data_IF_861132472142
#
_entry.id   IF_861132472142
#
_cell.length_a   1.000
_cell.length_b   1.000
_cell.length_c   1.000
_cell.angle_alpha   90.00
_cell.angle_beta   90.00
_cell.angle_gamma   90.00
#
_symmetry.space_group_name_H-M   'P 1'
#
loop_
_entity.id
_entity.type
_entity.pdbx_description
1 polymer ?
#
# COMPACT_ATOMS: atom_id res chain seq x y z
N UNK A 1 3.86 -17.90 19.45
CA UNK A 1 3.73 -18.77 18.12
C UNK A 1 5.35 -17.97 17.66
N UNK A 2 6.00 -19.14 17.56
CA UNK A 2 6.98 -19.08 16.41
C UNK A 2 7.09 -17.74 15.77
N UNK A 3 7.52 -16.76 15.52
CA UNK A 3 8.07 -15.86 14.16
C UNK A 3 7.93 -16.33 12.80
N UNK A 4 7.13 -16.03 12.30
CA UNK A 4 7.06 -16.67 10.58
C UNK A 4 8.13 -16.26 9.48
N UNK A 5 9.03 -16.36 9.11
CA UNK A 5 10.24 -15.62 8.96
C UNK A 5 9.60 -16.06 6.91
N UNK A 6 9.06 -14.87 6.42
CA UNK A 6 8.78 -14.65 4.92
C UNK A 6 10.13 -13.97 4.23
N UNK A 7 10.07 -14.60 3.22
CA UNK A 7 10.47 -13.70 1.93
C UNK A 7 9.88 -13.34 0.24
N UNK A 8 9.53 -11.73 0.09
CA UNK A 8 8.77 -11.38 -0.85
C UNK A 8 9.91 -11.54 -1.69
N UNK A 9 9.04 -12.13 -2.79
CA UNK A 9 9.37 -12.71 -4.52
C UNK A 9 8.71 -12.21 -5.11
N UNK A 10 9.34 -10.96 -6.02
CA UNK A 10 8.96 -10.11 -7.30
C UNK A 10 7.90 -11.47 -7.96
N UNK A 11 6.83 -11.10 -8.26
CA UNK A 11 5.73 -12.35 -9.06
C UNK A 11 6.52 -12.99 -10.57
N UNK A 12 6.26 -12.14 -10.59
CA UNK A 12 7.31 -12.06 -12.30
C UNK A 12 8.59 -12.76 -11.96
N UNK A 13 9.01 -12.36 -11.65
CA UNK A 13 11.01 -13.11 -11.25
C UNK A 13 10.53 -14.53 -10.50
N UNK A 14 9.56 -14.77 -9.68
CA UNK A 14 9.04 -16.25 -9.36
C UNK A 14 8.12 -17.34 -10.56
N UNK A 15 7.89 -16.64 -11.13
CA UNK A 15 7.28 -17.34 -12.24
C UNK A 15 8.15 -17.53 -13.43
N UNK A 16 9.08 -16.93 -13.53
CA UNK A 16 9.81 -16.97 -14.98
C UNK A 16 11.47 -17.89 -14.38
N UNK A 17 11.74 -17.72 -13.07
CA UNK A 17 13.17 -18.24 -12.71
C UNK A 17 13.12 -19.47 -12.05
N UNK A 18 12.00 -19.76 -11.23
CA UNK A 18 11.73 -21.31 -10.65
C UNK A 18 11.90 -21.80 -11.91
N UNK A 19 12.81 -23.28 -11.09
CA UNK A 19 12.76 -24.26 -11.85
C UNK A 19 11.88 -25.57 -12.40
N UNK A 20 11.95 -26.33 -12.82
CA UNK A 20 11.34 -27.59 -12.37
C UNK A 20 11.74 -28.94 -11.47
N UNK A 21 12.52 -28.25 -10.45
CA UNK A 21 12.40 -29.04 -9.66
C UNK A 21 12.34 -27.91 -7.89
N UNK A 22 11.21 -27.04 -8.39
CA UNK A 22 10.81 -25.76 -7.29
C UNK A 22 11.76 -25.31 -6.89
N UNK A 23 13.34 -24.80 -7.62
CA UNK A 23 14.53 -23.84 -6.91
C UNK A 23 14.50 -23.04 -8.01
N UNK A 24 15.11 -21.76 -6.91
CA UNK A 24 14.96 -20.22 -7.35
C UNK A 24 16.10 -19.48 -6.78
N UNK A 25 17.37 -19.06 -7.75
CA UNK A 25 18.32 -18.45 -7.44
C UNK A 25 18.08 -16.60 -6.49
N UNK A 26 18.59 -16.94 -5.30
CA UNK A 26 18.42 -15.51 -4.77
C UNK A 26 19.40 -14.79 -5.17
N UNK A 27 18.74 -13.19 -5.13
CA UNK A 27 19.46 -12.05 -5.64
C UNK A 27 20.58 -11.86 -4.19
N UNK A 28 21.52 -10.81 -4.72
CA UNK A 28 22.19 -11.15 -3.57
C UNK A 28 21.42 -9.92 -2.37
N UNK A 29 20.63 -9.44 -2.48
CA UNK A 29 20.18 -8.45 -1.67
C UNK A 29 19.08 -9.67 -0.81
N UNK A 30 18.04 -10.53 -1.50
CA UNK A 30 17.40 -11.66 -0.73
C UNK A 30 18.24 -12.83 0.16
N UNK A 31 19.51 -13.20 -0.63
CA UNK A 31 20.65 -14.02 0.24
C UNK A 31 21.10 -13.31 1.37
N UNK A 32 21.44 -11.37 0.91
CA UNK A 32 22.08 -10.93 2.53
C UNK A 32 21.24 -11.03 3.16
N UNK A 33 19.49 -10.74 3.04
CA UNK A 33 18.63 -10.69 3.97
C UNK A 33 18.59 -11.72 4.72
N UNK A 34 18.25 -12.84 4.27
CA UNK A 34 17.74 -14.06 4.66
C UNK A 34 19.07 -14.64 5.70
N UNK A 35 20.45 -14.39 4.97
CA UNK A 35 21.60 -14.65 6.15
C UNK A 35 21.98 -13.94 6.80
N UNK A 36 21.90 -12.46 6.83
CA UNK A 36 22.47 -11.66 7.73
C UNK A 36 21.39 -10.92 8.93
N UNK A 37 20.29 -10.68 8.65
CA UNK A 37 19.72 -10.19 9.21
C UNK A 37 18.17 -11.10 9.95
N UNK A 38 17.65 -11.81 9.10
CA UNK A 38 17.31 -13.33 9.56
C UNK A 38 18.34 -14.46 10.10
N UNK A 39 18.92 -13.95 9.84
CA UNK A 39 20.46 -15.78 10.27
C UNK A 39 20.10 -16.69 9.77
N UNK A 40 19.19 -16.69 9.00
CA UNK A 40 18.61 -18.65 8.74
C UNK A 40 20.07 -19.11 8.18
N UNK A 41 19.79 -20.30 7.70
CA UNK A 41 21.05 -20.99 7.34
C UNK A 41 20.94 -22.36 6.77
N UNK A 42 21.40 -22.66 5.92
CA UNK A 42 21.03 -24.78 5.22
C UNK A 42 19.93 -25.30 5.42
N UNK A 43 18.84 -25.56 5.25
CA UNK A 43 17.72 -26.52 5.53
C UNK A 43 17.03 -25.80 6.68
N UNK A 44 16.91 -24.59 6.99
CA UNK A 44 16.14 -23.54 7.54
C UNK A 44 14.87 -23.66 6.63
N UNK A 45 13.10 -23.53 7.00
CA UNK A 45 12.32 -23.05 6.49
C UNK A 45 11.92 -22.17 6.46
N UNK A 46 11.26 -21.16 5.36
CA UNK A 46 10.73 -20.33 5.66
C UNK A 46 9.19 -20.54 4.58
N UNK A 47 8.37 -19.24 4.40
CA UNK A 47 7.47 -18.98 3.55
C UNK A 47 8.10 -18.15 2.66
N UNK A 48 7.46 -18.70 1.57
CA UNK A 48 7.72 -17.33 -0.22
C UNK A 48 6.58 -17.04 -0.54
N UNK A 49 6.57 -15.32 -0.70
CA UNK A 49 4.93 -14.66 -0.68
C UNK A 49 5.20 -13.53 -2.34
N UNK A 50 3.99 -13.56 -3.05
CA UNK A 50 4.28 -13.21 -4.37
C UNK A 50 3.39 -11.69 -4.20
N UNK A 51 3.29 -11.51 -3.12
CA UNK A 51 2.54 -10.00 -2.66
C UNK A 51 0.94 -9.79 -3.66
N UNK A 52 0.74 -10.91 -4.23
CA UNK A 52 -0.53 -11.40 -5.08
C UNK A 52 -1.49 -12.35 -4.51
N UNK A 53 -1.77 -12.41 -3.58
CA UNK A 53 -2.36 -13.37 -2.22
C UNK A 53 -1.47 -14.92 -2.39
N UNK A 54 -1.06 -15.01 -2.98
CA UNK A 54 -0.09 -16.82 -2.94
C UNK A 54 0.86 -16.48 -1.63
N UNK A 55 0.83 -17.73 -1.25
CA UNK A 55 2.02 -18.30 -0.09
C UNK A 55 2.45 -19.49 -0.45
N UNK A 56 3.50 -19.94 -0.49
CA UNK A 56 4.47 -21.05 -0.34
C UNK A 56 5.15 -21.46 0.08
N UNK A 57 5.46 -22.56 0.96
CA UNK A 57 6.95 -23.27 2.20
C UNK A 57 7.56 -23.28 1.46
N UNK A 58 9.37 -23.06 2.01
CA UNK A 58 10.24 -22.88 0.86
C UNK A 58 11.63 -23.50 1.89
N UNK A 59 12.67 -23.77 1.60
CA UNK A 59 13.51 -24.21 2.64
C UNK A 59 14.88 -23.49 1.87
N UNK A 60 15.81 -23.05 2.62
CA UNK A 60 17.37 -22.67 2.12
C UNK A 60 18.50 -24.23 1.69
N UNK A 61 18.38 -24.13 0.31
CA UNK A 61 18.89 -25.45 -0.12
C UNK A 61 20.59 -25.21 0.68
N UNK A 62 21.05 -24.09 -0.36
CA UNK A 62 22.09 -23.57 -0.56
C UNK A 62 22.52 -22.28 -0.37
N UNK A 63 23.11 -21.37 0.18
CA UNK A 63 23.56 -19.88 0.42
C UNK A 63 22.66 -19.20 -0.49
N UNK A 64 22.76 -19.50 -1.63
CA UNK A 64 21.84 -18.42 -2.83
C UNK A 64 20.30 -19.01 -3.26
N UNK A 65 20.22 -20.10 -2.83
CA UNK A 65 19.44 -21.30 -3.52
C UNK A 65 18.15 -21.65 -2.07
N UNK A 66 16.75 -21.15 -2.68
CA UNK A 66 15.82 -21.80 -1.95
C UNK A 66 14.75 -22.76 -3.23
N UNK A 67 14.50 -23.78 -2.30
CA UNK A 67 13.10 -24.47 -3.06
C UNK A 67 12.10 -24.76 -2.32
N UNK A 68 11.21 -24.57 -3.39
CA UNK A 68 9.86 -24.88 -2.61
C UNK A 68 9.50 -25.97 -2.39
N UNK A 69 8.72 -26.21 -1.00
CA UNK A 69 8.31 -27.50 -0.45
C UNK A 69 6.89 -28.30 -1.29
N UNK A 70 6.31 -27.19 -1.87
CA UNK A 70 5.33 -27.69 -2.37
C UNK A 70 5.40 -27.20 -4.49
N UNK A 71 4.75 -27.56 -4.96
CA UNK A 71 4.64 -27.05 -6.59
C UNK A 71 4.22 -25.56 -7.01
N UNK A 72 4.71 -25.04 -7.48
CA UNK A 72 4.55 -23.52 -7.75
C UNK A 72 2.99 -23.23 -7.85
N UNK A 73 2.59 -24.17 -9.11
CA UNK A 73 1.00 -24.10 -9.44
C UNK A 73 0.17 -24.45 -8.07
N UNK A 74 -0.03 -24.85 -7.03
CA UNK A 74 -0.22 -25.08 -5.40
C UNK A 74 0.23 -24.30 -4.21
N UNK A 75 0.16 -23.33 -4.44
CA UNK A 75 0.50 -22.77 -3.04
C UNK A 75 0.28 -23.27 -2.12
N UNK A 76 0.53 -23.05 -0.98
CA UNK A 76 0.25 -23.34 0.37
C UNK A 76 -1.66 -22.55 0.68
N UNK A 77 -1.17 -21.48 0.41
CA UNK A 77 -2.74 -20.56 1.05
C UNK A 77 -2.50 -19.37 -0.38
N UNK A 78 -3.87 -18.96 -0.64
CA UNK A 78 -4.29 -18.22 -1.77
C UNK A 78 -5.54 -17.36 -0.99
N UNK A 79 -5.35 -15.97 -1.22
CA UNK A 79 -6.61 -15.35 -0.75
C UNK A 79 -6.49 -14.04 -1.69
N UNK A 80 -8.07 -14.28 -2.15
CA UNK A 80 -8.41 -13.15 -3.27
C UNK A 80 -8.47 -11.89 -2.63
N UNK A 81 -8.02 -10.76 -3.55
CA UNK A 81 -8.06 -9.47 -3.33
C UNK A 81 -9.46 -9.04 -2.67
N UNK A 82 -9.65 -8.42 -1.67
CA UNK A 82 -10.66 -7.49 -0.85
C UNK A 82 -10.90 -6.70 -2.06
N UNK A 83 -12.58 -6.58 -1.76
CA UNK A 83 -13.09 -5.69 -2.28
C UNK A 83 -14.14 -4.37 -1.19
N UNK A 84 -14.29 -3.64 -1.74
CA UNK A 84 -13.42 -2.63 -2.76
C UNK A 84 -11.94 -2.05 -2.33
N UNK A 85 -11.47 -1.58 -3.34
CA UNK A 85 -10.11 -1.33 -3.10
C UNK A 85 -9.93 0.22 -2.34
N UNK A 86 -8.91 -0.26 -1.32
CA UNK A 86 -8.80 1.07 -0.89
C UNK A 86 -6.94 1.86 -0.91
N UNK A 87 -7.85 2.81 -1.33
CA UNK A 87 -6.47 3.68 -2.03
C UNK A 87 -6.46 5.21 -1.21
N UNK A 88 -5.03 5.15 -1.37
CA UNK A 88 -4.81 6.68 -0.52
C UNK A 88 -3.91 7.44 -1.80
N UNK A 89 -4.22 8.42 -1.74
CA UNK A 89 -3.33 9.66 -2.46
C UNK A 89 -2.76 10.83 -1.50
N UNK A 90 -1.75 10.66 -1.26
CA UNK A 90 -1.11 11.71 -0.35
C UNK A 90 -0.31 12.44 -0.92
N UNK A 91 0.07 14.11 -0.80
CA UNK A 91 1.27 15.04 -0.88
C UNK A 91 2.06 14.05 -0.23
N UNK A 92 3.50 14.10 -1.35
CA UNK A 92 4.95 13.71 -0.40
C UNK A 92 5.24 14.70 0.57
N UNK A 93 4.82 14.62 1.88
CA UNK A 93 5.55 15.70 3.08
C UNK A 93 7.09 15.48 3.35
N UNK A 94 7.45 16.72 3.72
CA UNK A 94 9.12 16.75 3.74
C UNK A 94 9.67 16.14 4.43
N UNK A 95 8.49 15.54 5.27
CA UNK A 95 9.51 14.26 6.29
C UNK A 95 8.08 13.39 6.92
N UNK A 96 8.63 11.86 6.99
CA UNK A 96 7.99 11.38 7.73
C UNK A 96 6.73 10.04 6.54
N UNK A 97 6.85 10.01 5.06
CA UNK A 97 6.66 9.68 4.00
C UNK A 97 6.80 7.80 4.11
N UNK A 98 8.53 7.72 4.50
CA UNK A 98 8.54 6.13 4.75
C UNK A 98 7.69 5.63 5.27
N UNK A 99 7.94 6.16 7.07
CA UNK A 99 6.82 5.62 8.07
C UNK A 99 5.64 5.64 7.29
N UNK A 100 4.78 6.47 6.82
CA UNK A 100 3.39 6.56 6.49
C UNK A 100 3.31 5.52 5.45
N UNK A 101 4.37 4.54 4.68
CA UNK A 101 4.28 3.77 3.33
C UNK A 101 4.49 2.73 4.36
N UNK A 102 5.55 2.21 5.03
CA UNK A 102 5.16 0.82 6.04
C UNK A 102 3.83 1.14 7.19
N UNK A 103 3.20 1.88 7.84
CA UNK A 103 2.03 1.98 8.47
C UNK A 103 0.44 1.64 7.60
N UNK A 104 0.80 2.22 6.45
CA UNK A 104 -0.08 1.98 5.38
C UNK A 104 0.22 0.57 5.13
N UNK A 105 0.96 0.00 4.68
CA UNK A 105 1.02 -1.58 4.51
C UNK A 105 0.23 -1.82 5.37
N UNK A 106 1.22 -1.78 6.58
CA UNK A 106 0.53 -2.95 8.07
C UNK A 106 -1.14 -2.85 7.82
N UNK A 107 -1.09 -1.55 7.91
CA UNK A 107 -3.05 -1.51 8.14
C UNK A 107 -3.71 -1.99 6.70
N UNK A 108 -3.38 -2.12 5.61
CA UNK A 108 -3.69 -3.03 4.69
C UNK A 108 -4.34 -2.45 3.75
N UNK A 109 -3.83 -1.24 3.15
CA UNK A 109 -4.26 -0.34 2.08
C UNK A 109 -3.89 -1.18 0.40
N UNK A 110 -4.33 -0.86 -0.07
CA UNK A 110 -4.69 -1.69 -1.91
C UNK A 110 -3.54 -0.97 -2.63
N UNK A 111 -3.95 0.70 -2.52
CA UNK A 111 -2.85 1.30 -3.65
C UNK A 111 -2.98 2.53 -3.11
N UNK A 112 -1.59 3.10 -3.70
CA UNK A 112 -0.39 4.10 -2.86
C UNK A 112 -0.47 5.13 -4.02
N UNK A 113 -0.76 6.26 -3.57
CA UNK A 113 -0.55 7.03 -5.09
C UNK A 113 0.09 8.47 -4.29
N UNK A 114 1.33 8.67 -4.52
CA UNK A 114 1.96 9.83 -3.95
C UNK A 114 1.72 10.99 -5.32
N UNK A 115 1.43 12.30 -4.55
CA UNK A 115 1.14 13.03 -5.32
C UNK A 115 1.57 14.46 -4.70
N UNK A 116 1.88 15.46 -5.64
CA UNK A 116 2.96 16.54 -5.54
C UNK A 116 1.52 17.99 -6.14
N UNK A 117 1.88 18.83 -5.15
CA UNK A 117 0.98 19.51 -5.14
C UNK A 117 2.28 21.28 -5.14
N UNK A 118 1.01 22.55 -5.35
CA UNK A 118 1.50 23.35 -5.67
C UNK A 118 2.53 24.49 -3.89
N UNK A 119 2.11 23.77 -2.84
CA UNK A 119 2.49 23.93 -1.41
C UNK A 119 3.24 22.95 -1.01
N UNK A 120 3.91 21.78 -1.98
CA UNK A 120 4.76 20.71 -1.47
C UNK A 120 5.78 21.48 -1.34
N UNK A 121 6.63 21.12 -0.24
CA UNK A 121 8.23 21.41 0.06
C UNK A 121 8.91 20.18 -1.31
N UNK A 122 8.36 18.71 -1.20
CA UNK A 122 8.78 18.12 -2.13
C UNK A 122 8.54 18.18 -3.25
N UNK A 123 9.00 18.85 -4.91
CA UNK A 123 8.56 18.99 -6.34
C UNK A 123 8.59 17.92 -6.67
N UNK A 124 9.50 16.84 -6.78
CA UNK A 124 9.60 15.65 -7.50
C UNK A 124 9.96 14.36 -6.83
N UNK A 125 9.32 13.58 -7.39
CA UNK A 125 10.37 12.13 -7.07
C UNK A 125 10.89 11.65 -7.80
N UNK A 126 12.32 10.92 -7.68
CA UNK A 126 12.79 10.22 -9.11
C UNK A 126 12.51 8.97 -8.59
N UNK A 127 13.35 7.89 -9.80
CA UNK A 127 12.72 6.65 -10.27
C UNK A 127 13.79 5.83 -8.81
N UNK A 128 14.74 6.49 -8.09
CA UNK A 128 15.60 6.30 -7.23
C UNK A 128 14.47 6.23 -6.03
N UNK A 129 14.15 7.20 -5.33
CA UNK A 129 12.83 7.15 -4.16
C UNK A 129 12.03 6.16 -4.67
N UNK A 130 11.44 5.78 -5.48
CA UNK A 130 10.04 5.00 -5.63
C UNK A 130 10.72 3.63 -5.74
N UNK A 131 12.34 3.30 -6.05
CA UNK A 131 12.71 2.36 -5.81
C UNK A 131 13.25 1.68 -4.30
N UNK A 132 13.46 2.75 -3.38
CA UNK A 132 13.29 3.13 -1.99
C UNK A 132 11.96 2.55 -1.46
N UNK A 133 10.79 3.22 -1.79
CA UNK A 133 10.04 2.99 -1.17
C UNK A 133 8.95 2.08 -1.45
N UNK A 134 9.45 1.13 -2.78
CA UNK A 134 8.89 0.07 -2.79
C UNK A 134 9.53 -1.49 -2.20
N UNK A 135 11.12 -1.27 -1.74
CA UNK A 135 11.90 -1.52 -0.70
C UNK A 135 10.94 -1.67 0.69
N UNK A 136 10.50 -0.30 0.99
CA UNK A 136 10.05 0.04 2.52
C UNK A 136 8.53 -1.22 2.26
N UNK A 137 7.72 -1.17 1.43
CA UNK A 137 6.28 -1.47 1.37
C UNK A 137 6.67 -3.21 1.46
N UNK A 138 7.70 -3.51 0.85
CA UNK A 138 7.96 -5.12 0.27
C UNK A 138 8.71 -5.42 1.93
N UNK A 139 9.31 -5.01 2.78
CA UNK A 139 9.66 -5.11 4.23
C UNK A 139 8.36 -4.97 5.22
N UNK A 140 7.75 -4.21 5.14
CA UNK A 140 6.27 -4.15 5.77
C UNK A 140 5.44 -5.11 5.09
N UNK A 141 5.57 -6.19 4.24
CA UNK A 141 4.46 -6.54 3.75
C UNK A 141 4.83 -7.65 4.59
N UNK A 142 6.79 -8.35 4.56
CA UNK A 142 6.64 -9.54 5.41
C UNK A 142 6.46 -9.30 6.62
N UNK A 143 6.68 -8.17 7.81
CA UNK A 143 6.52 -8.03 8.78
C UNK A 143 5.27 -7.89 9.28
N UNK A 144 4.53 -7.62 8.11
CA UNK A 144 2.56 -7.78 8.32
C UNK A 144 2.57 -8.74 8.36
N UNK A 145 2.55 -9.56 8.01
CA UNK A 145 2.64 -11.06 7.40
C UNK A 145 1.42 -11.21 5.84
N UNK A 146 1.18 -10.27 5.14
CA UNK A 146 0.13 -9.56 4.59
C UNK A 146 0.78 -11.01 3.49
N UNK A 147 -0.20 -11.07 2.17
CA UNK A 147 -0.54 -11.67 0.99
C UNK A 147 -0.73 -10.82 0.02
N UNK A 148 -0.66 -9.88 0.37
CA UNK A 148 -1.07 -8.79 -0.91
C UNK A 148 -0.71 -7.59 -0.49
N UNK A 149 0.45 -6.95 -1.67
CA UNK A 149 1.26 -5.89 -1.62
C UNK A 149 0.19 -4.93 -1.94
N UNK A 150 0.61 -3.53 -1.16
CA UNK A 150 -0.20 -2.36 -1.87
C UNK A 150 0.64 -1.84 -3.34
N UNK A 151 -0.28 -1.34 -4.14
CA UNK A 151 0.39 -1.18 -5.64
C UNK A 151 0.79 0.32 -5.12
N UNK A 152 2.45 0.71 -5.47
CA UNK A 152 2.79 1.93 -5.64
C UNK A 152 2.69 3.02 -6.95
N UNK A 153 2.29 3.32 -7.21
CA UNK A 153 1.70 4.93 -8.25
C UNK A 153 3.11 5.24 -8.58
N UNK A 154 3.06 5.57 -9.67
CA UNK A 154 4.35 6.98 -10.10
C UNK A 154 3.89 8.14 -9.47
N UNK A 155 4.78 9.21 -9.25
CA UNK A 155 4.36 10.33 -8.38
C UNK A 155 3.70 11.09 -9.33
N UNK A 156 2.67 11.54 -9.38
CA UNK A 156 2.33 12.77 -10.10
C UNK A 156 1.88 13.76 -9.90
N UNK A 157 1.51 14.96 -10.36
CA UNK A 157 1.42 16.14 -10.07
C UNK A 157 -0.70 16.19 -9.07
N UNK A 158 -0.57 16.81 -8.27
CA UNK A 158 -2.35 16.71 -8.02
C UNK A 158 -3.00 17.03 -9.61
N UNK A 159 -3.01 17.91 -10.42
CA UNK A 159 -3.75 18.41 -11.61
C UNK A 159 -3.88 17.38 -12.28
N UNK A 160 -2.18 16.54 -12.74
CA UNK A 160 -2.44 15.44 -13.51
C UNK A 160 -3.30 13.88 -13.23
N UNK A 161 -3.00 13.88 -11.58
CA UNK A 161 -3.94 12.72 -11.11
C UNK A 161 -5.59 13.14 -11.55
N UNK A 162 -6.14 13.98 -11.22
CA UNK A 162 -7.29 14.46 -11.61
C UNK A 162 -7.63 14.01 -12.41
N UNK A 163 -7.10 14.03 -13.54
CA UNK A 163 -7.52 14.45 -14.60
C UNK A 163 -7.42 12.37 -15.48
N UNK A 164 -7.47 11.91 -14.40
CA UNK A 164 -7.18 10.51 -14.64
C UNK A 164 -7.74 9.49 -13.52
N UNK A 165 -8.79 9.91 -13.06
CA UNK A 165 -9.28 9.85 -11.92
C UNK A 165 -9.83 8.05 -12.01
N UNK A 166 -9.89 7.14 -10.66
CA UNK A 166 -10.20 6.18 -10.94
C UNK A 166 -11.70 5.83 -11.28
N UNK A 167 -12.26 4.93 -12.12
CA UNK A 167 -13.13 4.82 -12.93
C UNK A 167 -14.06 4.05 -11.59
N UNK A 168 -15.30 4.45 -11.25
CA UNK A 168 -16.15 3.77 -10.49
C UNK A 168 -16.06 3.99 -9.05
N UNK A 169 -15.12 5.03 -8.61
CA UNK A 169 -14.52 4.93 -7.10
C UNK A 169 -15.38 6.36 -6.78
N UNK A 170 -15.24 5.93 -5.17
CA UNK A 170 -15.75 7.21 -4.39
C UNK A 170 -14.69 7.90 -3.37
N UNK A 171 -13.99 8.79 -3.74
CA UNK A 171 -13.15 9.43 -3.59
C UNK A 171 -12.98 11.11 -2.56
N UNK A 172 -12.83 10.73 -1.41
CA UNK A 172 -12.99 12.00 -0.18
C UNK A 172 -11.34 13.00 -0.37
N UNK A 173 -12.29 14.00 -0.20
CA UNK A 173 -10.70 14.92 -0.08
C UNK A 173 -10.68 15.67 1.16
N UNK A 174 -9.77 15.07 1.71
CA UNK A 174 -9.17 15.76 2.78
C UNK A 174 -8.87 17.42 3.10
N UNK A 175 -9.54 18.03 3.81
CA UNK A 175 -9.19 19.68 3.80
C UNK A 175 -9.92 19.76 5.06
N UNK A 176 -9.45 21.28 5.67
CA UNK A 176 -10.07 21.58 7.27
C UNK A 176 -10.08 23.39 6.97
N UNK A 177 -10.55 23.39 6.18
CA UNK A 177 -10.88 25.10 5.55
C UNK A 177 -12.17 26.16 5.16
N UNK A 178 -13.18 24.68 4.66
CA UNK A 178 -14.46 24.60 4.82
C UNK A 178 -15.26 24.41 5.35
N UNK A 179 -16.61 24.86 5.46
CA UNK A 179 -17.67 25.05 6.62
C UNK A 179 -18.58 23.76 5.93
N UNK A 180 -18.60 23.30 7.13
CA UNK A 180 -19.53 22.25 6.85
C UNK A 180 -19.05 20.65 6.10
N UNK A 181 -18.14 20.72 6.60
CA UNK A 181 -17.63 19.03 5.94
C UNK A 181 -18.20 18.05 6.68
N UNK A 182 -18.59 17.20 6.07
CA UNK A 182 -19.03 15.55 6.60
C UNK A 182 -17.55 15.10 7.38
N UNK A 183 -17.82 14.61 8.13
CA UNK A 183 -16.60 13.67 8.85
C UNK A 183 -16.00 12.26 8.23
N UNK A 184 -15.32 11.78 8.51
CA UNK A 184 -14.88 10.82 7.37
C UNK A 184 -15.70 9.55 7.71
N UNK A 185 -16.35 9.17 8.75
CA UNK A 185 -16.83 7.86 9.30
C UNK A 185 -18.59 7.88 8.60
N UNK A 186 -19.20 9.18 8.75
CA UNK A 186 -20.36 9.56 7.89
C UNK A 186 -20.27 8.88 6.40
N UNK A 187 -19.09 10.28 6.03
CA UNK A 187 -19.00 9.72 4.56
C UNK A 187 -18.50 8.59 3.72
N UNK A 188 -18.04 7.84 5.10
CA UNK A 188 -18.12 6.43 4.16
C UNK A 188 -19.22 5.39 4.98
N UNK A 189 -20.16 6.07 5.83
CA UNK A 189 -21.32 5.38 6.00
C UNK A 189 -22.48 5.43 4.62
N UNK A 190 -22.44 6.63 3.96
CA UNK A 190 -22.86 7.31 3.06
C UNK A 190 -22.37 6.48 1.28
N UNK A 191 -21.27 5.77 1.44
CA UNK A 191 -20.76 5.46 0.21
C UNK A 191 -21.17 4.48 -0.21
N UNK A 192 -21.54 4.48 -1.82
CA UNK A 192 -22.45 3.22 -2.32
C UNK A 192 -21.99 1.86 -2.56
N UNK A 193 -23.20 0.99 -1.79
CA UNK A 193 -22.42 -0.22 -1.75
C UNK A 193 -21.92 -0.61 -3.45
N UNK A 194 -21.76 -0.28 -4.20
CA UNK A 194 -21.36 -0.82 -5.73
C UNK A 194 -20.47 -0.41 -6.26
N UNK A 195 -19.70 0.19 -4.92
CA UNK A 195 -18.53 1.18 -5.41
C UNK A 195 -17.03 -0.01 -5.41
N UNK A 196 -16.20 -0.06 -6.77
CA UNK A 196 -14.84 -0.36 -6.83
C UNK A 196 -13.78 -0.43 -6.24
N UNK A 197 -13.74 0.78 -6.03
CA UNK A 197 -12.63 1.60 -4.99
C UNK A 197 -13.12 2.82 -4.01
N UNK A 198 -12.17 3.04 -3.13
CA UNK A 198 -12.99 4.03 -2.16
C UNK A 198 -11.34 4.63 -2.06
N UNK A 199 -11.30 6.10 -1.78
CA UNK A 199 -10.22 7.00 -1.90
C UNK A 199 -10.05 7.60 -0.63
N UNK A 200 -9.00 8.22 -0.10
CA UNK A 200 -8.87 9.24 0.32
C UNK A 200 -7.49 10.27 -0.23
N UNK A 201 -7.55 11.71 -0.50
CA UNK A 201 -6.70 12.22 -1.04
C UNK A 201 -6.00 13.21 0.13
N UNK A 202 -5.05 13.41 0.53
CA UNK A 202 -4.15 13.93 1.47
C UNK A 202 -3.33 14.81 0.81
N UNK A 203 -3.46 16.39 1.77
CA UNK A 203 -2.74 17.59 1.34
C UNK A 203 -1.32 17.94 2.17
N UNK A 204 -0.34 18.78 1.68
CA UNK A 204 0.60 18.82 2.01
C UNK A 204 0.31 19.58 3.63
N UNK A 205 1.48 19.73 4.31
CA UNK A 205 1.54 20.49 5.23
C UNK A 205 1.17 22.26 5.44
N UNK A 206 1.31 22.36 3.80
CA UNK A 206 0.65 23.65 3.78
C UNK A 206 -0.72 23.88 3.75
N UNK A 207 -1.43 23.13 3.27
CA UNK A 207 -2.72 22.92 2.90
C UNK A 207 -2.75 23.03 1.23
N UNK A 208 -4.06 22.91 1.06
CA UNK A 208 -4.56 23.28 -0.17
C UNK A 208 -4.45 24.52 -0.82
N UNK A 209 -3.95 24.98 -2.37
CA UNK A 209 -4.47 26.25 -2.27
C UNK A 209 -5.67 26.37 -3.13
N UNK A 210 -6.47 27.34 -3.48
CA UNK A 210 -7.65 27.75 -3.67
C UNK A 210 -7.99 27.03 -4.99
N UNK A 211 -7.03 26.97 -6.11
CA UNK A 211 -7.64 26.49 -7.36
C UNK A 211 -7.32 24.70 -7.27
N UNK A 212 -6.34 24.37 -6.02
CA UNK A 212 -6.39 22.47 -6.29
C UNK A 212 -7.63 21.78 -5.45
N UNK A 213 -8.12 23.44 -4.67
CA UNK A 213 -9.71 22.85 -3.65
C UNK A 213 -10.70 23.37 -4.29
N UNK A 214 -11.01 24.58 -5.51
CA UNK A 214 -11.79 24.55 -6.50
C UNK A 214 -11.65 23.03 -7.82
N UNK A 215 -10.46 22.64 -8.75
CA UNK A 215 -10.36 22.01 -9.18
C UNK A 215 -10.67 20.49 -8.44
N UNK A 216 -10.77 20.35 -7.18
CA UNK A 216 -11.28 19.04 -6.26
C UNK A 216 -12.55 18.91 -6.35
N UNK A 217 -13.24 19.90 -6.44
CA UNK A 217 -14.83 20.20 -6.46
C UNK A 217 -15.71 19.70 -7.35
N UNK A 218 -14.84 20.47 -8.72
CA UNK A 218 -15.12 20.48 -10.23
C UNK A 218 -15.42 19.33 -10.66
N UNK A 219 -13.93 18.42 -10.12
CA UNK A 219 -14.06 17.22 -10.36
C UNK A 219 -14.58 16.18 -9.72
N UNK A 220 -15.66 16.65 -8.73
CA UNK A 220 -16.35 15.80 -8.46
C UNK A 220 -16.10 14.95 -6.83
N UNK A 221 -15.28 15.27 -6.54
CA UNK A 221 -14.24 14.87 -5.20
C UNK A 221 -15.04 15.21 -3.88
N UNK A 222 -15.67 14.11 -2.88
CA UNK A 222 -16.28 14.89 -1.85
C UNK A 222 -15.41 15.78 -0.50
N UNK A 223 -15.76 16.82 -0.18
CA UNK A 223 -14.94 17.45 1.07
C UNK A 223 -14.94 16.70 2.23
N UNK A 224 -14.46 15.97 2.68
CA UNK A 224 -13.78 15.37 3.86
C UNK A 224 -13.04 15.74 4.79
N UNK A 225 -14.06 15.91 6.30
CA UNK A 225 -13.26 16.29 7.50
C UNK A 225 -12.39 14.95 8.27
N UNK A 226 -11.29 15.04 8.74
CA UNK A 226 -10.46 14.20 9.19
C UNK A 226 -10.53 14.38 10.59
N UNK A 227 -11.27 15.11 11.47
CA UNK A 227 -11.61 15.52 12.87
C UNK A 227 -11.82 16.60 13.11
N UNK A 228 -11.83 17.00 14.22
CA UNK A 228 -11.85 18.10 14.96
C UNK A 228 -10.49 19.21 14.80
N UNK A 229 -9.42 18.72 14.94
CA UNK A 229 -8.14 18.97 14.74
C UNK A 229 -7.13 19.13 13.73
N UNK A 230 -6.35 20.10 13.30
CA UNK A 230 -5.37 20.12 12.32
C UNK A 230 -4.47 18.84 12.19
N UNK A 231 -4.82 18.04 11.74
CA UNK A 231 -3.76 16.56 11.87
C UNK A 231 -2.52 17.16 10.60
N UNK A 232 -1.55 16.63 11.06
CA UNK A 232 -0.33 16.78 9.98
C UNK A 232 -0.38 15.64 8.94
N UNK A 233 -0.09 15.71 7.89
CA UNK A 233 -0.30 15.07 6.40
C UNK A 233 -0.24 13.94 6.72
N UNK A 234 1.11 12.90 6.97
CA UNK A 234 1.01 11.57 7.62
C UNK A 234 -0.10 11.09 8.72
N UNK A 235 0.08 11.86 9.74
CA UNK A 235 -1.26 11.69 10.37
C UNK A 235 -2.62 11.59 9.91
N UNK A 236 -3.21 12.22 9.28
CA UNK A 236 -4.26 12.12 8.09
C UNK A 236 -4.34 11.07 7.60
N UNK A 237 -3.20 11.17 6.64
CA UNK A 237 -3.49 9.67 5.85
C UNK A 237 -3.18 7.78 6.42
N UNK A 238 -2.90 8.18 7.46
CA UNK A 238 -2.67 6.92 8.88
C UNK A 238 -4.25 6.98 8.77
N UNK A 239 -4.78 7.77 10.01
CA UNK A 239 -6.16 7.90 10.25
C UNK A 239 -6.64 7.61 8.96
N UNK A 240 -7.12 8.10 7.85
CA UNK A 240 -7.77 7.87 6.74
C UNK A 240 -7.65 6.54 6.47
N UNK A 241 -6.62 6.06 6.21
CA UNK A 241 -6.18 4.77 5.63
C UNK A 241 -7.08 3.03 6.86
N UNK A 242 -6.96 3.56 8.33
CA UNK A 242 -7.38 2.84 9.14
C UNK A 242 -9.11 2.69 9.12
N UNK A 243 -9.64 4.73 8.73
CA UNK A 243 -10.69 4.45 8.56
C UNK A 243 -11.53 3.77 7.46
N UNK A 244 -10.70 3.53 6.47
CA UNK A 244 -11.34 2.96 5.49
C UNK A 244 -11.28 1.54 5.53
N UNK A 245 -10.39 1.07 6.32
CA UNK A 245 -9.87 -0.43 6.56
C UNK A 245 -11.32 -1.11 7.18
N UNK A 246 -11.22 -0.52 8.16
CA UNK A 246 -12.18 -0.67 9.14
C UNK A 246 -13.37 -0.81 8.71
N UNK A 247 -14.02 0.48 7.64
CA UNK A 247 -15.73 0.28 7.11
C UNK A 247 -15.11 -1.16 6.09
N UNK A 248 -14.28 -1.12 5.35
CA UNK A 248 -14.87 -2.48 4.52
C UNK A 248 -14.73 -3.50 5.07
N UNK A 249 -14.31 -3.57 6.66
CA UNK A 249 -13.84 -4.89 7.31
C UNK A 249 -15.94 -4.90 7.80
N UNK A 250 -16.08 -3.98 8.40
CA UNK A 250 -17.55 -3.94 8.87
C UNK A 250 -18.79 -4.22 7.99
N UNK A 251 -18.31 -3.96 6.61
CA UNK A 251 -19.37 -4.27 5.30
C UNK A 251 -19.34 -5.60 5.17
N UNK A 252 -18.79 -6.34 5.43
CA UNK A 252 -18.34 -8.16 4.82
C UNK A 252 -19.00 -8.52 6.22
N UNK A 253 -19.48 -8.01 7.22
CA UNK A 253 -20.11 -8.49 8.58
C UNK A 253 -21.46 -8.27 8.16
N UNK A 254 -21.78 -7.85 7.44
CA UNK A 254 -23.36 -7.27 6.90
C UNK A 254 -24.21 -8.22 6.20
N UNK A 255 -23.25 -8.77 5.12
CA UNK A 255 -23.69 -9.63 4.06
C UNK A 255 -23.34 -11.36 4.20
#
# INVERSE_FOLDING_TARGET
>A
MAEKRRLFINPNRLSDEIDSNGELILTSNESHYLSRVMRMRSEDLLEVIDGKGHLWNAKIVEKKTIKLTNSFDKPLQFVSRERPLIGIAVVIPKKGFENFLQMSCEIGVDIIQPLISKRSVVKECNNEKLIRYQKIIHEAVEQSERLWSPELMQALTFSNWINDLPSEAQIGFATTRIEELQDCVNWLKETPHKVNQVWMVVGPEGGWNKDEEALAFDSGLSGVSMGETILRTATAAVSACQLMISWRRDRKSVV
#
